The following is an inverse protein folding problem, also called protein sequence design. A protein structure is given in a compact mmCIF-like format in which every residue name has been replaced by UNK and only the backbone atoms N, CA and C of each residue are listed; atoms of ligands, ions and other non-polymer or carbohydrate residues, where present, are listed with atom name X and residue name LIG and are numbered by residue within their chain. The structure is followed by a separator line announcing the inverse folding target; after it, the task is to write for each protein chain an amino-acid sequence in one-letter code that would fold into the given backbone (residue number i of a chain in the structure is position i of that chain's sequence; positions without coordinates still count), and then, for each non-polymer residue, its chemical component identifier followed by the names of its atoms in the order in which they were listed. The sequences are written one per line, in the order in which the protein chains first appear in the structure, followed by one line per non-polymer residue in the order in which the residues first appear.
data_IF_112272789855
#
_entry.id   IF_112272789855
#
_cell.length_a   1.000
_cell.length_b   1.000
_cell.length_c   1.000
_cell.angle_alpha   90.00
_cell.angle_beta   90.00
_cell.angle_gamma   90.00
#
_symmetry.space_group_name_H-M   'P 1'
#
loop_
_entity.id
_entity.type
_entity.pdbx_description
1 polymer ?
#
# COMPACT_ATOMS: atom_id res chain seq x y z
N UNK A 1 5.31 17.75 19.61
CA UNK A 1 4.33 18.82 19.28
C UNK A 1 2.98 18.17 19.12
N UNK A 2 1.85 18.40 19.38
CA UNK A 2 0.35 18.15 18.86
C UNK A 2 0.43 18.77 17.51
N UNK A 3 0.04 17.94 16.44
CA UNK A 3 -0.06 17.73 15.11
C UNK A 3 -1.45 19.13 15.75
N UNK A 4 -1.65 20.03 14.26
CA UNK A 4 -2.28 21.25 14.57
C UNK A 4 -3.97 20.82 13.16
N UNK A 5 -4.85 21.28 13.81
CA UNK A 5 -5.66 21.45 13.04
C UNK A 5 -6.02 21.52 11.38
N UNK A 6 -4.97 22.18 10.94
CA UNK A 6 -4.63 22.90 9.89
C UNK A 6 -3.99 21.36 9.21
N UNK A 7 -2.66 21.09 9.93
CA UNK A 7 -1.98 20.10 9.32
C UNK A 7 -3.05 18.67 8.84
N UNK A 8 -3.47 18.25 9.60
CA UNK A 8 -4.40 16.78 9.54
C UNK A 8 -5.53 17.53 8.69
N UNK A 9 -5.74 18.47 8.39
CA UNK A 9 -6.39 18.91 7.24
C UNK A 9 -6.22 18.73 5.90
N UNK A 10 -4.95 19.31 5.78
CA UNK A 10 -4.12 19.19 5.01
C UNK A 10 -3.13 17.53 4.38
N UNK A 11 -2.47 16.91 5.28
CA UNK A 11 -2.64 15.60 5.21
C UNK A 11 -4.19 14.72 5.09
N UNK A 12 -5.61 14.74 5.42
CA UNK A 12 -6.44 14.10 4.56
C UNK A 12 -6.57 14.60 3.17
N UNK A 13 -6.78 15.69 3.06
CA UNK A 13 -5.92 16.62 1.39
C UNK A 13 -5.16 15.84 0.52
N UNK A 14 -3.48 15.65 1.26
CA UNK A 14 -2.97 14.53 0.41
C UNK A 14 -3.50 12.91 0.20
N UNK A 15 -4.20 12.51 1.45
CA UNK A 15 -4.44 11.09 1.37
C UNK A 15 -5.14 10.88 0.65
N UNK A 16 -6.46 11.95 0.10
CA UNK A 16 -7.41 11.85 -1.00
C UNK A 16 -6.90 11.86 -2.36
N UNK A 17 -5.77 13.38 -2.57
CA UNK A 17 -4.97 12.91 -4.17
C UNK A 17 -4.27 11.90 -4.22
N UNK A 18 -3.64 11.18 -3.16
CA UNK A 18 -2.87 10.09 -3.48
C UNK A 18 -3.45 9.10 -4.12
N UNK A 19 -5.07 8.61 -3.36
CA UNK A 19 -6.21 8.06 -3.79
C UNK A 19 -6.95 8.59 -5.14
N UNK A 20 -6.75 9.38 -5.51
CA UNK A 20 -6.95 9.92 -7.11
C UNK A 20 -6.33 10.03 -7.87
N UNK A 21 -4.78 10.23 -7.63
CA UNK A 21 -3.25 9.68 -8.66
C UNK A 21 -3.27 7.98 -9.10
N UNK A 22 -3.49 7.39 -8.30
CA UNK A 22 -3.38 6.16 -8.36
C UNK A 22 -4.67 5.51 -9.05
N UNK A 23 -5.77 5.91 -9.50
CA UNK A 23 -7.03 5.73 -10.12
C UNK A 23 -6.37 6.55 -11.61
N UNK A 24 -6.46 7.72 -11.48
CA UNK A 24 -6.06 8.66 -13.10
C UNK A 24 -4.40 8.38 -14.03
N UNK A 25 -3.54 7.35 -12.92
CA UNK A 25 -3.07 6.40 -13.70
C UNK A 25 -3.15 4.83 -13.79
N UNK A 26 -4.05 4.46 -13.82
CA UNK A 26 -4.83 2.77 -14.20
C UNK A 26 -4.02 1.71 -13.12
N UNK A 27 -3.54 2.28 -11.58
CA UNK A 27 -2.82 1.78 -10.89
C UNK A 27 -3.74 1.37 -10.26
N UNK A 28 -5.27 1.78 -10.15
CA UNK A 28 -6.48 1.07 -9.01
C UNK A 28 -7.46 1.66 -9.62
N UNK A 29 -8.47 0.97 -9.41
CA UNK A 29 -10.05 1.02 -9.33
C UNK A 29 -10.80 1.68 -8.75
N UNK A 30 -11.47 0.43 -8.28
CA UNK A 30 -12.61 0.91 -7.42
C UNK A 30 -11.74 0.11 -5.46
N UNK A 31 -10.97 -0.78 -5.90
CA UNK A 31 -10.23 -1.46 -4.65
C UNK A 31 -8.76 -0.26 -4.91
N UNK A 32 -8.29 -1.05 -4.18
CA UNK A 32 -6.90 -0.37 -4.04
C UNK A 32 -6.93 1.14 -2.83
N UNK A 33 -6.12 1.27 -2.16
CA UNK A 33 -6.12 2.25 -1.00
C UNK A 33 -5.10 3.21 -0.64
N UNK A 34 -4.46 4.41 -0.31
CA UNK A 34 -3.40 5.12 0.31
C UNK A 34 -3.90 5.28 1.58
N UNK A 35 -2.97 5.65 2.32
CA UNK A 35 -2.61 5.91 3.62
C UNK A 35 -1.77 7.03 4.13
N UNK A 36 -1.61 7.91 4.89
CA UNK A 36 -0.88 8.17 5.74
C UNK A 36 -1.13 8.55 7.30
N UNK A 37 0.16 7.82 7.95
CA UNK A 37 0.79 8.55 9.31
C UNK A 37 -0.18 9.64 10.04
N UNK A 38 -0.40 10.04 10.92
CA UNK A 38 -0.83 11.10 12.29
C UNK A 38 0.26 11.15 12.84
N UNK A 39 1.36 12.12 12.22
CA UNK A 39 2.40 12.69 12.76
C UNK A 39 2.79 12.47 14.84
N UNK A 40 3.44 11.84 15.25
CA UNK A 40 3.35 11.44 16.31
C UNK A 40 2.21 11.17 17.42
N UNK A 41 1.58 10.17 16.60
CA UNK A 41 0.43 9.37 17.06
C UNK A 41 0.52 7.96 16.56
N UNK A 42 -0.23 7.18 17.11
CA UNK A 42 -0.84 5.70 16.86
C UNK A 42 -1.76 5.47 15.35
N UNK A 43 -2.43 6.30 15.02
CA UNK A 43 -3.14 6.85 13.84
C UNK A 43 -2.60 7.25 12.41
N UNK A 44 -3.71 6.58 11.81
CA UNK A 44 -3.77 6.93 10.31
C UNK A 44 -4.85 7.31 9.56
N UNK A 45 -4.74 8.15 8.26
CA UNK A 45 -5.82 8.40 7.51
C UNK A 45 -5.83 7.71 6.33
N UNK A 46 -7.29 6.65 5.95
CA UNK A 46 -7.25 5.99 4.73
C UNK A 46 -8.70 6.31 4.33
N UNK A 47 -9.14 5.99 3.01
CA UNK A 47 -10.14 5.88 2.47
C UNK A 47 -11.49 4.98 2.77
N UNK A 48 -12.64 5.05 3.04
CA UNK A 48 -13.64 4.01 3.31
C UNK A 48 -13.15 3.39 1.98
N UNK A 49 -14.32 2.06 2.73
CA UNK A 49 -14.28 0.83 1.89
C UNK A 49 -15.24 1.20 0.40
N UNK A 50 -16.50 1.84 0.73
CA UNK A 50 -16.86 1.93 -0.59
C UNK A 50 -16.69 3.22 -1.20
N UNK A 51 -16.00 4.19 -1.02
CA UNK A 51 -15.54 5.42 -1.89
C UNK A 51 -14.81 5.29 -2.96
N UNK A 52 -14.90 5.40 -3.82
CA UNK A 52 -14.13 5.09 -5.51
C UNK A 52 -13.19 5.70 -5.21
N UNK A 53 -12.07 5.72 -5.94
CA UNK A 53 -10.63 6.10 -6.12
C UNK A 53 -10.83 8.07 -6.71
N UNK A 54 -11.26 7.47 -7.92
CA UNK A 54 -11.59 9.30 -8.34
C UNK A 54 -12.29 10.23 -8.33
N UNK A 55 -13.11 9.82 -7.22
CA UNK A 55 -14.03 10.86 -6.56
C UNK A 55 -13.88 11.00 -4.97
N UNK A 56 -12.81 10.64 -4.50
CA UNK A 56 -12.73 10.64 -3.40
C UNK A 56 -12.45 12.07 -2.88
N UNK A 57 -12.68 12.64 -1.70
CA UNK A 57 -12.23 14.25 -0.86
C UNK A 57 -11.65 13.76 0.34
N UNK A 58 -10.90 15.22 0.96
CA UNK A 58 -10.69 14.90 1.94
C UNK A 58 -11.87 15.11 3.35
N UNK A 59 -12.96 15.34 2.77
CA UNK A 59 -14.64 14.78 3.79
C UNK A 59 -14.26 13.25 4.14
N UNK A 60 -14.40 12.84 3.22
CA UNK A 60 -14.96 11.07 2.92
C UNK A 60 -13.15 10.38 3.86
N UNK A 61 -11.89 10.89 3.78
CA UNK A 61 -11.00 10.54 4.69
C UNK A 61 -11.34 9.94 5.86
N UNK A 62 -11.24 8.91 6.55
CA UNK A 62 -11.41 8.04 8.07
C UNK A 62 -10.23 8.06 8.76
N UNK A 63 -10.13 8.45 9.91
CA UNK A 63 -8.84 8.17 10.90
C UNK A 63 -9.18 6.62 11.78
N UNK A 64 -8.52 5.89 11.57
CA UNK A 64 -8.20 4.77 12.11
C UNK A 64 -7.13 5.09 13.70
N UNK A 65 -7.73 4.01 14.63
CA UNK A 65 -6.15 4.00 15.32
C UNK A 65 -5.72 2.61 15.28
N UNK A 66 -4.65 2.63 15.39
CA UNK A 66 -3.87 0.99 14.98
C UNK A 66 -4.45 0.05 15.97
N UNK A 67 -4.26 0.74 17.48
CA UNK A 67 -4.37 -0.73 18.69
C UNK A 67 -5.54 -1.24 18.33
N UNK A 68 -6.94 -0.14 18.08
CA UNK A 68 -7.88 -0.20 18.28
C UNK A 68 -8.65 -1.02 17.09
N UNK A 69 -7.50 -0.99 16.34
CA UNK A 69 -7.92 -1.92 15.30
C UNK A 69 -7.87 -3.04 14.98
N UNK A 70 -6.43 -3.15 15.38
CA UNK A 70 -5.62 -4.55 15.35
C UNK A 70 -6.14 -5.47 16.27
N UNK A 71 -6.75 -4.98 17.96
CA UNK A 71 -7.26 -5.55 18.76
C UNK A 71 -9.12 -6.13 18.10
N UNK A 72 -9.68 -5.21 17.85
CA UNK A 72 -10.91 -5.79 16.89
C UNK A 72 -10.53 -6.82 15.91
N UNK A 73 -9.84 -6.93 15.14
CA UNK A 73 -9.68 -7.50 13.89
C UNK A 73 -8.81 -8.83 15.07
N UNK A 74 -8.46 -8.96 16.20
CA UNK A 74 -7.68 -10.41 16.20
C UNK A 74 -9.54 -10.83 17.25
N UNK A 75 -9.81 -10.02 18.02
CA UNK A 75 -11.53 -10.56 18.48
C UNK A 75 -11.98 -11.04 18.10
N UNK A 76 -12.41 -9.96 17.17
CA UNK A 76 -13.90 -10.30 16.31
C UNK A 76 -14.13 -10.66 14.57
N UNK A 77 -12.75 -10.83 14.09
CA UNK A 77 -13.00 -11.13 12.74
C UNK A 77 -13.88 -12.31 11.99
N UNK A 78 -14.39 -13.52 12.73
CA UNK A 78 -15.58 -13.87 12.44
C UNK A 78 -16.95 -13.36 12.54
N UNK A 79 -16.86 -12.08 13.32
CA UNK A 79 -18.19 -11.24 13.72
C UNK A 79 -18.13 -10.16 12.88
N UNK A 80 -16.46 -9.40 12.73
CA UNK A 80 -16.55 -8.15 11.45
C UNK A 80 -17.11 -8.43 9.88
N UNK A 81 -16.96 -9.77 9.38
CA UNK A 81 -17.53 -10.48 7.88
C UNK A 81 -18.86 -9.97 8.55
N UNK A 82 -19.45 -9.99 8.98
CA UNK A 82 -21.10 -10.00 9.18
C UNK A 82 -21.81 -9.08 9.64
N UNK A 83 -21.41 -8.18 10.42
CA UNK A 83 -21.86 -7.07 11.02
C UNK A 83 -22.20 -5.75 10.43
N UNK A 84 -23.47 -5.61 9.79
CA UNK A 84 -24.03 -4.54 9.72
C UNK A 84 -23.31 -3.36 9.47
N UNK A 85 -21.81 -2.86 9.81
CA UNK A 85 -20.60 -1.82 9.57
C UNK A 85 -20.49 -1.56 8.34
N UNK A 86 -20.88 -2.79 7.37
CA UNK A 86 -20.62 -2.43 5.78
C UNK A 86 -21.50 -1.83 5.48
N UNK A 87 -22.51 -1.01 5.66
CA UNK A 87 -23.55 -0.17 5.12
C UNK A 87 -22.98 0.85 5.61
N UNK A 88 -22.10 1.71 6.59
CA UNK A 88 -22.08 2.65 7.02
C UNK A 88 -20.69 3.09 6.01
N UNK A 89 -21.18 4.30 5.32
CA UNK A 89 -20.77 5.23 4.57
C UNK A 89 -18.58 5.18 4.73
N UNK A 90 -18.76 4.91 5.91
CA UNK A 90 -17.57 5.29 6.69
C UNK A 90 -16.49 4.21 7.72
N UNK A 91 -16.57 2.76 7.15
CA UNK A 91 -15.87 1.92 7.61
C UNK A 91 -14.69 1.18 6.62
N UNK A 92 -12.99 1.32 7.21
CA UNK A 92 -11.95 1.12 6.46
C UNK A 92 -11.69 0.01 5.47
N UNK A 93 -11.17 -0.10 4.68
CA UNK A 93 -11.16 -1.23 3.70
C UNK A 93 -10.73 -2.16 3.97
N UNK A 94 -11.27 -3.71 4.02
CA UNK A 94 -10.95 -5.07 4.66
C UNK A 94 -9.85 -5.26 5.02
N UNK A 95 -8.67 -4.68 4.08
CA UNK A 95 -7.14 -4.72 3.83
C UNK A 95 -6.42 -4.08 5.01
N UNK A 96 -7.28 -3.01 5.31
CA UNK A 96 -6.67 -2.05 6.37
C UNK A 96 -5.61 -2.31 7.05
N UNK A 97 -6.05 -4.08 7.51
CA UNK A 97 -4.82 -4.59 7.68
C UNK A 97 -3.33 -4.58 7.83
N UNK A 98 -3.07 -4.66 6.46
CA UNK A 98 -1.77 -4.13 5.60
C UNK A 98 -1.23 -2.74 6.15
N UNK A 99 -2.01 -2.08 6.39
CA UNK A 99 -1.24 -0.41 6.60
C UNK A 99 -1.42 -0.25 8.14
N UNK A 100 -2.12 -0.85 9.10
CA UNK A 100 -2.32 -1.15 10.51
C UNK A 100 -0.43 -1.96 11.11
N UNK A 101 -0.60 -2.89 10.26
CA UNK A 101 0.48 -4.27 11.12
C UNK A 101 2.36 -2.92 10.25
N UNK A 102 1.99 -2.49 9.05
CA UNK A 102 3.27 -2.03 8.70
C UNK A 102 3.53 -0.64 9.48
N UNK A 103 2.58 0.21 9.70
CA UNK A 103 2.81 1.26 10.67
C UNK A 103 3.07 0.84 12.23
N UNK A 104 2.52 -0.29 12.63
CA UNK A 104 2.69 -0.66 14.08
C UNK A 104 4.44 -1.13 14.15
N UNK A 105 4.70 -1.90 12.83
CA UNK A 105 6.14 -3.50 12.85
C UNK A 105 7.48 -1.62 12.69
N UNK A 106 7.29 -0.78 11.58
CA UNK A 106 7.95 0.41 11.10
C UNK A 106 7.64 1.68 11.40
N UNK A 107 8.59 2.63 12.65
CA UNK A 107 8.15 3.54 12.53
C UNK A 107 9.07 4.99 11.29
N UNK A 108 10.01 4.08 10.36
CA UNK A 108 9.95 5.04 9.42
C UNK A 108 9.15 4.85 8.56
N UNK A 109 7.73 4.48 8.39
CA UNK A 109 6.87 3.87 7.81
C UNK A 109 6.01 5.53 7.80
N UNK A 110 5.82 6.40 6.91
CA UNK A 110 5.00 7.26 7.31
C UNK A 110 3.78 7.47 6.18
N UNK A 111 3.32 6.27 5.12
CA UNK A 111 2.58 6.20 4.04
C UNK A 111 2.51 4.99 3.33
N UNK A 112 1.52 4.20 3.09
CA UNK A 112 1.68 3.21 2.69
C UNK A 112 0.40 2.78 1.71
N UNK A 113 0.86 2.37 0.47
CA UNK A 113 -0.04 2.48 -0.62
C UNK A 113 -0.40 0.79 -0.92
N UNK A 114 -1.52 0.48 -1.35
CA UNK A 114 -1.73 -0.86 -1.80
C UNK A 114 -2.60 -1.04 -3.26
N UNK A 115 -2.15 -1.32 -4.02
CA UNK A 115 -3.17 -1.30 -5.19
C UNK A 115 -3.10 -2.80 -6.33
N UNK A 116 -3.31 -3.15 -7.18
CA UNK A 116 -4.19 -3.73 -7.86
C UNK A 116 -3.23 -3.91 -9.21
N UNK A 117 -2.22 -3.18 -9.42
CA UNK A 117 -1.25 -2.73 -10.50
C UNK A 117 -1.09 -4.21 -11.87
N UNK A 118 -1.56 -4.04 -13.18
CA UNK A 118 -2.02 -5.10 -13.69
C UNK A 118 -0.15 -5.65 -14.51
N UNK A 119 0.70 -5.11 -13.78
CA UNK A 119 2.07 -5.59 -14.64
C UNK A 119 2.93 -6.42 -13.63
N UNK A 120 2.56 -5.22 -12.44
CA UNK A 120 3.63 -5.45 -11.22
C UNK A 120 3.00 -7.42 -10.49
N UNK A 121 1.64 -7.06 -10.85
CA UNK A 121 0.84 -8.42 -10.51
C UNK A 121 1.21 -9.35 -11.57
N UNK A 122 1.08 -9.20 -12.56
CA UNK A 122 1.26 -10.18 -13.68
C UNK A 122 3.14 -10.82 -13.29
N UNK A 123 3.94 -9.75 -12.75
CA UNK A 123 5.29 -10.59 -12.47
C UNK A 123 4.97 -11.40 -10.99
N UNK A 124 3.91 -11.30 -10.11
CA UNK A 124 4.04 -11.89 -8.98
C UNK A 124 3.11 -13.35 -9.31
N UNK A 125 2.56 -13.52 -10.40
CA UNK A 125 1.96 -14.65 -10.95
C UNK A 125 2.95 -15.39 -11.62
N UNK A 126 3.66 -15.01 -11.82
CA UNK A 126 5.17 -15.49 -12.50
C UNK A 126 5.91 -15.52 -11.59
N UNK A 127 6.29 -15.48 -10.44
CA UNK A 127 7.10 -15.49 -9.41
C UNK A 127 8.41 -14.96 -9.47
N UNK A 128 8.61 -14.07 -10.46
CA UNK A 128 9.08 -13.21 -10.94
C UNK A 128 9.66 -11.95 -10.32
N UNK A 129 10.71 -11.68 -9.31
CA UNK A 129 10.46 -10.01 -8.70
C UNK A 129 11.19 -8.92 -9.54
N UNK A 130 10.49 -8.11 -9.26
CA UNK A 130 11.08 -7.12 -10.09
C UNK A 130 12.44 -6.44 -9.51
N UNK A 131 13.15 -5.79 -10.42
CA UNK A 131 14.75 -5.52 -10.22
C UNK A 131 14.98 -4.31 -10.34
N UNK A 132 15.90 -3.37 -9.82
CA UNK A 132 16.58 -2.68 -10.45
C UNK A 132 17.33 -2.27 -11.91
N UNK A 133 16.66 -2.33 -12.90
CA UNK A 133 17.18 -2.24 -14.11
C UNK A 133 17.17 -1.00 -14.69
N UNK A 134 16.91 -0.09 -14.17
CA UNK A 134 17.01 1.83 -14.79
C UNK A 134 16.77 2.51 -13.41
N UNK A 135 17.20 3.40 -14.01
CA UNK A 135 17.06 4.79 -12.54
C UNK A 135 16.28 4.57 -11.29
N UNK A 136 15.34 5.11 -11.64
CA UNK A 136 13.91 4.98 -11.11
C UNK A 136 13.12 3.42 -10.80
N UNK A 137 14.48 3.02 -10.54
CA UNK A 137 13.79 1.34 -9.97
C UNK A 137 15.25 1.05 -9.06
N UNK A 138 15.77 2.02 -8.42
CA UNK A 138 16.44 1.71 -8.00
C UNK A 138 16.51 2.01 -6.57
N UNK A 139 15.10 1.88 -5.87
CA UNK A 139 14.69 2.39 -4.42
C UNK A 139 13.70 0.95 -4.25
N UNK A 140 13.85 -0.38 -5.27
CA UNK A 140 13.81 -1.95 -5.69
C UNK A 140 14.29 -2.88 -4.74
N UNK A 141 15.95 -1.92 -4.71
CA UNK A 141 17.49 -2.82 -5.08
C UNK A 141 17.21 -3.59 -3.52
N UNK A 142 17.73 -4.91 -3.45
CA UNK A 142 18.28 -5.90 -4.84
C UNK A 142 17.02 -6.18 -5.86
N UNK A 143 16.12 -6.44 -5.25
CA UNK A 143 14.42 -6.94 -5.49
C UNK A 143 13.81 -6.72 -5.18
N UNK A 144 12.48 -6.49 -5.38
CA UNK A 144 11.11 -6.89 -4.77
C UNK A 144 10.86 -7.84 -4.13
N UNK A 145 10.74 -8.25 -2.70
CA UNK A 145 10.14 -9.48 -2.47
C UNK A 145 8.54 -10.31 -2.76
N UNK A 146 8.28 -11.02 -2.82
CA UNK A 146 6.97 -11.55 -3.55
C UNK A 146 6.09 -12.55 -2.06
N UNK A 147 5.27 -11.85 -1.53
CA UNK A 147 4.40 -12.93 -1.00
C UNK A 147 3.67 -14.23 -1.34
N UNK A 148 3.71 -14.80 -1.21
CA UNK A 148 3.27 -16.40 -2.00
C UNK A 148 1.84 -16.71 -1.40
N UNK A 149 0.92 -15.88 -1.60
CA UNK A 149 -0.37 -16.17 -1.37
C UNK A 149 -1.14 -15.14 -2.18
N UNK A 150 -2.38 -15.24 -2.71
CA UNK A 150 -3.65 -14.54 -3.19
C UNK A 150 -4.61 -13.57 -2.53
N UNK A 151 -4.71 -14.87 -0.67
CA UNK A 151 -5.52 -14.21 0.17
C UNK A 151 -5.34 -12.45 0.28
N UNK A 152 -6.65 -12.50 1.04
CA UNK A 152 -6.79 -10.93 1.54
C UNK A 152 -6.42 -10.92 2.65
N UNK A 153 -5.39 -9.73 3.02
CA UNK A 153 -4.94 -9.43 4.52
C UNK A 153 -5.69 -8.68 5.48
N UNK A 154 -6.30 -9.60 6.26
CA UNK A 154 -7.16 -8.99 6.97
C UNK A 154 -7.12 -9.45 8.59
N UNK A 155 -6.60 -10.23 8.73
CA UNK A 155 -6.02 -10.91 10.58
C UNK A 155 -4.46 -10.76 10.76
N UNK A 156 -4.30 -10.08 11.98
CA UNK A 156 -3.31 -9.88 12.74
C UNK A 156 -2.23 -10.49 12.27
N UNK A 157 -2.76 -12.60 12.25
CA UNK A 157 -1.33 -12.86 11.75
C UNK A 157 -0.89 -12.81 10.11
N UNK A 158 -2.18 -12.70 9.70
CA UNK A 158 -1.98 -12.26 8.15
C UNK A 158 -0.54 -11.02 7.70
N UNK A 159 -1.02 -9.96 9.01
CA UNK A 159 -0.39 -8.59 8.78
C UNK A 159 0.95 -8.91 9.50
N UNK A 160 1.33 -9.44 10.30
CA UNK A 160 2.48 -10.17 10.83
C UNK A 160 2.89 -10.93 9.46
N UNK A 161 2.74 -11.81 9.10
CA UNK A 161 3.58 -12.49 7.59
C UNK A 161 4.08 -11.35 6.16
N UNK A 162 3.07 -10.22 6.41
CA UNK A 162 3.52 -9.34 5.33
C UNK A 162 4.34 -8.78 5.20
N UNK A 163 4.46 -8.25 7.15
CA UNK A 163 5.43 -7.31 8.00
C UNK A 163 7.09 -8.23 7.69
N UNK A 164 6.73 -9.59 7.99
CA UNK A 164 8.29 -10.00 7.52
C UNK A 164 8.31 -10.45 6.39
N UNK A 165 7.57 -10.34 5.10
CA UNK A 165 8.05 -10.52 3.67
C UNK A 165 8.36 -9.13 3.53
N UNK A 166 7.88 -7.97 3.77
CA UNK A 166 7.99 -6.52 3.55
C UNK A 166 9.79 -7.09 4.24
N UNK A 167 10.11 -6.97 5.24
CA UNK A 167 11.32 -5.96 5.90
C UNK A 167 11.40 -4.92 5.97
N UNK A 168 12.80 -5.03 5.38
CA UNK A 168 13.09 -3.44 4.99
C UNK A 168 12.85 -2.49 4.04
N UNK A 169 12.27 -3.85 3.48
CA UNK A 169 12.06 -3.20 1.48
C UNK A 169 10.98 -2.03 1.48
N UNK A 170 11.38 -1.43 0.33
CA UNK A 170 10.57 -0.52 -0.26
C UNK A 170 9.08 -0.49 -0.50
N UNK A 171 8.99 -1.81 -1.12
CA UNK A 171 7.49 -2.26 -1.89
C UNK A 171 7.93 -4.17 -2.08
N UNK A 172 6.77 -4.97 -1.87
CA UNK A 172 6.54 -6.15 -2.15
C UNK A 172 5.52 -6.14 -3.21
N UNK A 173 5.50 -7.34 -3.45
CA UNK A 173 4.23 -8.22 -4.44
C UNK A 173 3.19 -8.92 -3.94
N UNK A 174 2.29 -9.06 -3.79
CA UNK A 174 1.62 -9.68 -3.40
C UNK A 174 0.80 -11.36 -4.58
N UNK A 175 1.22 -12.46 -4.46
CA UNK A 175 1.47 -13.24 -5.20
C UNK A 175 -0.02 -13.01 -6.02
N UNK A 176 -0.42 -12.96 -7.44
CA UNK A 176 -1.67 -12.92 -7.77
C UNK A 176 -2.87 -12.20 -7.06
N UNK A 177 -1.79 -11.08 -6.19
CA UNK A 177 -3.25 -10.07 -5.91
C UNK A 177 -2.62 -8.17 -6.06
N UNK A 178 -1.72 -8.12 -5.57
CA UNK A 178 -1.54 -6.74 -6.24
C UNK A 178 0.08 -6.45 -5.38
N UNK A 179 0.14 -5.07 -4.87
CA UNK A 179 1.36 -4.38 -4.47
C UNK A 179 1.14 -3.85 -3.02
N UNK A 180 2.21 -4.02 -2.01
CA UNK A 180 2.56 -3.10 -1.36
C UNK A 180 3.57 -1.96 -1.33
N UNK A 181 3.60 -0.25 -1.69
CA UNK A 181 4.94 0.41 -1.17
C UNK A 181 4.50 1.07 -0.01
N UNK A 182 5.49 1.13 0.56
CA UNK A 182 5.23 2.07 1.75
C UNK A 182 6.69 3.52 1.50
N UNK A 183 6.30 4.74 2.31
CA UNK A 183 7.42 5.88 2.58
C UNK A 183 7.52 6.18 3.53
N UNK A 184 8.24 7.25 3.53
CA UNK A 184 8.28 8.25 5.11
C UNK A 184 7.82 9.18 4.77
N UNK A 185 6.73 9.41 3.64
CA UNK A 185 5.78 10.77 3.25
C UNK A 185 5.33 10.06 2.02
N UNK A 186 3.73 10.56 1.97
CA UNK A 186 2.60 10.27 1.15
C UNK A 186 3.61 10.41 -0.24
N UNK A 187 3.60 11.64 -0.60
CA UNK A 187 4.13 11.75 -1.83
C UNK A 187 5.22 10.80 -2.67
N UNK A 188 5.97 10.37 -1.48
CA UNK A 188 7.40 9.49 -1.97
C UNK A 188 6.50 7.67 -2.36
N UNK A 189 5.60 7.56 -1.36
CA UNK A 189 5.07 6.37 -1.62
C UNK A 189 4.58 5.96 -2.57
N UNK A 190 3.46 6.90 -3.30
CA UNK A 190 2.53 7.67 -4.33
C UNK A 190 3.15 7.16 -5.80
N UNK A 191 4.62 8.23 -5.92
CA UNK A 191 5.46 8.02 -6.62
C UNK A 191 6.11 6.67 -6.89
N UNK A 192 6.65 6.45 -6.11
CA UNK A 192 7.09 4.71 -6.14
C UNK A 192 6.04 3.69 -6.39
N UNK A 193 4.60 3.80 -6.07
CA UNK A 193 3.76 2.99 -6.45
C UNK A 193 3.27 3.23 -8.07
N UNK A 194 4.16 4.28 -8.82
CA UNK A 194 3.78 4.31 -9.89
C UNK A 194 5.14 3.69 -10.61
N UNK A 195 6.58 4.04 -10.09
CA UNK A 195 7.36 3.90 -10.63
C UNK A 195 7.37 1.99 -10.41
N UNK A 196 6.84 1.32 -9.64
CA UNK A 196 7.25 -0.10 -9.51
C UNK A 196 6.37 -0.78 -10.46
N UNK A 197 5.25 0.01 -11.16
CA UNK A 197 4.53 -0.56 -12.46
C UNK A 197 5.08 0.02 -14.12
N UNK A 198 6.09 0.84 -13.37
CA UNK A 198 7.15 1.26 -15.01
C UNK A 198 8.17 0.27 -14.77
N UNK A 199 8.55 -0.32 -13.29
CA UNK A 199 9.59 -1.20 -13.38
C UNK A 199 9.22 -2.49 -14.05
N UNK A 200 7.82 -2.97 -13.88
CA UNK A 200 7.26 -4.28 -14.18
C UNK A 200 7.41 -4.58 -15.75
N UNK A 201 6.71 -2.80 -16.29
CA UNK A 201 6.93 -2.46 -17.84
C UNK A 201 8.33 -2.78 -18.56
N UNK A 202 8.95 -1.54 -17.97
CA UNK A 202 10.12 -2.04 -18.33
C UNK A 202 11.38 -3.17 -18.24
N UNK A 203 11.15 -3.92 -17.19
CA UNK A 203 11.40 -5.56 -17.43
C UNK A 203 10.84 -6.57 -18.19
N UNK A 204 9.68 -6.68 -18.29
CA UNK A 204 8.98 -7.16 -19.56
C UNK A 204 9.85 -6.90 -20.91
N UNK A 205 9.76 -5.54 -21.27
CA UNK A 205 10.04 -5.01 -22.61
C UNK A 205 11.50 -5.40 -22.40
N UNK A 206 12.22 -4.81 -21.73
CA UNK A 206 13.45 -5.62 -21.82
C UNK A 206 14.07 -7.21 -21.90
N UNK A 207 12.93 -7.77 -21.25
CA UNK A 207 13.51 -9.25 -21.47
C UNK A 207 12.63 -10.19 -22.66
N UNK A 208 11.89 -8.81 -23.58
CA UNK A 208 11.69 -9.38 -24.93
C UNK A 208 12.80 -9.34 -25.98
N UNK A 209 13.55 -8.30 -25.44
CA UNK A 209 15.01 -7.94 -26.28
C UNK A 209 15.53 -8.41 -25.89
N UNK A 210 16.10 -8.96 -24.76
CA UNK A 210 17.49 -9.56 -24.19
C UNK A 210 17.21 -9.73 -22.82
N UNK A 211 18.64 -10.30 -22.05
CA UNK A 211 18.24 -10.25 -20.62
C UNK A 211 18.71 -9.53 -19.87
N UNK A 212 18.14 -8.70 -18.91
CA UNK A 212 17.76 -7.71 -18.30
C UNK A 212 19.27 -7.78 -17.73
N UNK A 213 19.96 -6.06 -17.19
CA UNK A 213 21.16 -6.00 -16.77
C UNK A 213 20.45 -5.37 -15.72
N UNK A 214 20.89 -6.04 -14.23
CA UNK A 214 20.72 -5.08 -12.98
C UNK A 214 21.85 -4.20 -12.66
N UNK A 215 21.11 -3.03 -12.21
CA UNK A 215 21.96 -1.80 -12.34
C UNK A 215 23.16 -2.34 -10.49
N UNK A 216 24.45 -1.78 -10.51
CA UNK A 216 25.45 -2.08 -9.76
C UNK A 216 24.20 -1.81 -8.51
N UNK A 217 24.50 -1.83 -6.93
CA UNK A 217 24.10 -1.71 -5.72
C UNK A 217 25.25 -0.36 -5.48
N UNK A 218 25.85 0.28 -5.89
CA UNK A 218 26.89 1.38 -5.90
C UNK A 218 26.49 2.93 -6.52
N UNK A 219 25.12 2.50 -7.49
CA UNK A 219 24.88 3.33 -8.24
C UNK A 219 23.19 3.92 -7.89
#
# INVERSE_FOLDING_TARGET
MATSKKDLKELKQKVALGNRIMFDQGLADYHGHVSARVPGSRKFFIKPVLAPLGEISAKDIILVDIDEYMEICEENWAKAGKTRAVTKLKVPPRETMIHASIYNSRSDVNSVVHTHQTLATAFSVAGVPLRPIYNQAAAFAPETPIFPSPRLIYTVQDGKEICQTLGDRMAMLLQGHGIVVVGDSLEYATVHAIYLERTAYMQWVASSVGKPVVMPQSD
#
